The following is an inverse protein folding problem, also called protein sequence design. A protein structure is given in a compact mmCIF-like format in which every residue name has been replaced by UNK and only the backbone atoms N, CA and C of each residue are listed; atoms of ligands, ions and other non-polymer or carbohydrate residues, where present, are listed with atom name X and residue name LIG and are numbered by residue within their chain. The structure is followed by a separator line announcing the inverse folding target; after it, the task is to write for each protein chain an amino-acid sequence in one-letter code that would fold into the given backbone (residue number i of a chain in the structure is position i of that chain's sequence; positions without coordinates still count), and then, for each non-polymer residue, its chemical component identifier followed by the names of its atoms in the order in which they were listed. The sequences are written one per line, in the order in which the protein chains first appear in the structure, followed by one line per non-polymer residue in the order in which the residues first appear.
data_IF_969493623651
#
_entry.id   IF_969493623651
#
_cell.length_a   1.000
_cell.length_b   1.000
_cell.length_c   1.000
_cell.angle_alpha   90.00
_cell.angle_beta   90.00
_cell.angle_gamma   90.00
#
_symmetry.space_group_name_H-M   'P 1'
#
loop_
_entity.id
_entity.type
_entity.pdbx_description
1 polymer ?
#
# COMPACT_ATOMS: atom_id res chain seq x y z
N UNK A 1 16.86 -31.19 23.02
CA UNK A 1 16.05 -30.39 21.91
C UNK A 1 17.13 -29.73 21.34
N UNK A 2 17.34 -29.51 19.93
CA UNK A 2 17.36 -28.62 19.33
C UNK A 2 16.96 -27.62 18.97
N UNK A 3 17.22 -26.27 18.78
CA UNK A 3 15.93 -25.20 18.25
C UNK A 3 16.37 -24.73 16.88
N UNK A 4 15.52 -25.45 16.20
CA UNK A 4 15.28 -25.12 14.79
C UNK A 4 15.36 -24.23 14.27
N UNK A 5 16.71 -23.43 13.56
CA UNK A 5 17.00 -22.30 13.29
C UNK A 5 15.62 -22.40 11.94
N UNK A 6 15.27 -21.07 12.03
CA UNK A 6 14.15 -20.96 10.24
C UNK A 6 14.83 -20.70 9.20
N UNK A 7 14.19 -22.04 8.49
CA UNK A 7 14.72 -22.31 7.27
C UNK A 7 14.88 -20.57 6.09
N UNK A 8 14.10 -19.74 6.68
CA UNK A 8 13.97 -18.38 6.00
C UNK A 8 15.83 -18.00 6.14
N UNK A 9 16.42 -18.04 7.25
CA UNK A 9 17.28 -16.88 7.51
C UNK A 9 18.46 -17.30 6.26
N UNK A 10 18.61 -18.40 5.52
CA UNK A 10 19.24 -18.90 4.39
C UNK A 10 19.06 -18.21 3.43
N UNK A 11 18.09 -18.16 3.05
CA UNK A 11 17.68 -17.72 2.09
C UNK A 11 17.52 -16.33 1.93
N UNK A 12 17.59 -15.46 2.84
CA UNK A 12 17.81 -14.07 2.76
C UNK A 12 19.52 -13.98 2.53
N UNK A 13 20.28 -14.83 3.15
CA UNK A 13 22.07 -14.32 3.55
C UNK A 13 22.59 -15.17 2.48
N UNK A 14 21.95 -15.68 1.32
CA UNK A 14 22.60 -16.19 0.03
C UNK A 14 22.25 -14.79 -1.10
N UNK A 15 21.15 -13.80 -0.69
CA UNK A 15 21.13 -12.67 -1.67
C UNK A 15 21.73 -11.47 -1.23
N UNK A 16 22.61 -12.05 -0.27
CA UNK A 16 23.37 -10.38 -0.20
C UNK A 16 24.65 -10.32 -0.40
N UNK A 17 25.28 -11.28 -1.41
CA UNK A 17 26.29 -11.15 -1.96
C UNK A 17 26.47 -11.05 -3.67
N UNK A 18 25.97 -10.05 -4.18
CA UNK A 18 25.43 -9.33 -4.96
C UNK A 18 26.38 -7.59 -4.77
N UNK A 19 26.88 -7.34 -5.36
CA UNK A 19 28.04 -5.95 -5.45
C UNK A 19 26.77 -4.89 -5.17
N UNK A 20 27.00 -4.12 -4.76
CA UNK A 20 26.27 -2.79 -4.26
C UNK A 20 26.51 -1.70 -5.79
N UNK A 21 25.57 -1.92 -6.42
CA UNK A 21 25.10 -0.80 -8.01
C UNK A 21 24.18 0.22 -7.12
N UNK A 22 25.40 1.09 -7.14
CA UNK A 22 24.93 2.28 -6.71
C UNK A 22 23.59 3.16 -7.82
N UNK A 23 22.71 2.61 -7.06
CA UNK A 23 21.03 3.14 -8.02
C UNK A 23 21.33 4.60 -7.16
N UNK A 24 21.16 5.95 -7.37
CA UNK A 24 20.99 6.68 -6.69
C UNK A 24 19.54 6.33 -6.29
N UNK A 25 19.09 7.41 -4.68
CA UNK A 25 18.52 6.81 -3.61
C UNK A 25 17.07 7.13 -4.58
N UNK A 26 15.69 6.68 -4.85
CA UNK A 26 14.78 6.94 -5.69
C UNK A 26 13.79 7.67 -4.71
N UNK A 27 13.34 8.78 -5.58
CA UNK A 27 12.76 10.22 -4.60
C UNK A 27 11.78 9.67 -3.61
N UNK A 28 12.48 9.98 -2.26
CA UNK A 28 11.18 9.41 -1.46
C UNK A 28 10.31 9.96 -1.44
N UNK A 29 9.12 9.22 -2.26
CA UNK A 29 7.66 9.64 -1.81
C UNK A 29 7.34 9.11 -0.61
N UNK A 30 7.14 9.99 0.03
CA UNK A 30 6.58 9.53 1.91
C UNK A 30 5.70 9.15 1.64
N UNK A 31 5.18 8.07 1.84
CA UNK A 31 4.14 6.80 1.85
C UNK A 31 2.98 7.91 2.12
N UNK A 32 2.16 7.64 1.99
CA UNK A 32 0.19 8.41 2.52
C UNK A 32 0.16 8.17 4.34
N UNK A 33 0.53 7.01 4.42
CA UNK A 33 0.55 6.84 5.95
C UNK A 33 1.35 7.90 7.11
N UNK A 34 2.58 8.57 5.88
CA UNK A 34 3.61 8.78 6.81
C UNK A 34 3.72 10.81 6.67
N UNK A 35 2.54 11.04 5.42
CA UNK A 35 2.13 12.36 5.07
C UNK A 35 1.20 12.83 6.52
N UNK A 36 0.78 14.27 6.96
CA UNK A 36 0.50 14.55 8.01
C UNK A 36 -0.65 15.31 7.53
N UNK A 37 -0.56 15.44 6.34
CA UNK A 37 -2.32 15.72 5.98
C UNK A 37 -2.89 14.77 6.12
N UNK A 38 -2.74 13.30 6.03
CA UNK A 38 -3.36 11.92 5.88
C UNK A 38 -4.01 11.48 7.26
N UNK A 39 -4.89 10.81 7.34
CA UNK A 39 -5.51 9.85 8.76
C UNK A 39 -5.75 8.61 7.98
N UNK A 40 -5.20 7.95 8.52
CA UNK A 40 -5.64 6.06 8.15
C UNK A 40 -7.37 5.87 8.41
N UNK A 41 -7.94 5.83 7.71
CA UNK A 41 -9.92 5.73 8.24
C UNK A 41 -9.70 3.93 7.68
N UNK A 42 -10.17 3.07 8.55
CA UNK A 42 -10.92 1.70 8.15
C UNK A 42 -12.37 1.62 8.20
N UNK A 43 -12.45 1.49 7.32
CA UNK A 43 -14.26 1.06 6.72
C UNK A 43 -14.72 -0.51 6.85
N UNK A 44 -15.94 -1.08 6.88
CA UNK A 44 -16.20 -1.60 6.06
C UNK A 44 -17.34 -1.79 5.11
N UNK A 45 -16.81 -1.96 4.00
CA UNK A 45 -17.86 -2.27 2.86
C UNK A 45 -18.24 -3.88 2.40
N UNK A 46 -19.91 -3.93 1.74
CA UNK A 46 -20.18 -5.02 1.30
C UNK A 46 -19.09 -5.93 0.51
N UNK A 47 -18.42 -7.24 0.39
CA UNK A 47 -17.45 -7.50 -0.61
C UNK A 47 -17.51 -7.35 -1.69
N UNK A 48 -18.80 -7.71 -2.34
CA UNK A 48 -19.22 -6.89 -3.74
C UNK A 48 -18.68 -5.53 -3.69
N UNK A 49 -19.04 -4.80 -3.15
CA UNK A 49 -18.87 -3.02 -3.76
C UNK A 49 -17.46 -3.28 -3.26
N UNK A 50 -16.74 -3.90 -2.43
CA UNK A 50 -15.11 -3.02 -2.43
C UNK A 50 -14.43 -4.01 -3.68
N UNK A 51 -14.93 -5.34 -4.32
CA UNK A 51 -14.79 -5.49 -5.72
C UNK A 51 -14.59 -4.61 -6.67
N UNK A 52 -16.01 -4.08 -7.02
CA UNK A 52 -16.12 -3.36 -7.59
C UNK A 52 -15.41 -1.58 -7.36
N UNK A 53 -15.05 -1.64 -6.17
CA UNK A 53 -14.09 -0.26 -6.42
C UNK A 53 -12.61 -0.64 -6.97
N UNK A 54 -12.14 -1.78 -6.13
CA UNK A 54 -11.32 -2.17 -7.18
C UNK A 54 -10.76 -1.99 -8.21
N UNK A 55 -12.02 -2.74 -8.93
CA UNK A 55 -11.96 -3.03 -10.22
C UNK A 55 -11.77 -1.70 -10.81
N UNK A 56 -12.91 -0.78 -10.60
CA UNK A 56 -12.95 0.58 -10.95
C UNK A 56 -11.44 1.11 -10.71
N UNK A 57 -10.98 1.30 -9.76
CA UNK A 57 -9.66 2.06 -9.68
C UNK A 57 -8.55 1.50 -10.47
N UNK A 58 -8.66 -0.16 -10.74
CA UNK A 58 -7.87 -0.25 -11.66
C UNK A 58 -8.08 -0.13 -13.12
N UNK A 59 -8.99 -0.41 -13.40
CA UNK A 59 -9.58 0.15 -15.35
C UNK A 59 -9.26 1.85 -15.06
N UNK A 60 -9.25 2.54 -14.17
CA UNK A 60 -9.08 3.97 -14.28
C UNK A 60 -7.57 4.62 -13.96
N UNK A 61 -6.79 3.79 -13.73
CA UNK A 61 -5.39 3.75 -13.39
C UNK A 61 -5.00 4.57 -11.80
N UNK A 62 -6.24 4.59 -11.10
CA UNK A 62 -6.49 5.32 -9.95
C UNK A 62 -5.91 4.65 -8.55
N UNK A 63 -5.38 5.73 -7.34
CA UNK A 63 -6.16 5.31 -5.90
C UNK A 63 -6.88 5.11 -5.81
N UNK A 64 -7.50 3.93 -5.02
CA UNK A 64 -8.85 3.59 -4.45
C UNK A 64 -9.31 4.40 -3.10
N UNK A 65 -7.88 5.61 -2.52
CA UNK A 65 -7.66 6.58 -1.51
C UNK A 65 -8.37 7.57 -2.11
N UNK A 66 -8.15 7.64 -3.38
CA UNK A 66 -8.48 9.08 -4.57
C UNK A 66 -10.08 8.87 -4.81
N UNK A 67 -10.68 8.03 -5.27
CA UNK A 67 -11.98 7.50 -5.25
C UNK A 67 -12.90 8.18 -4.04
N UNK A 68 -12.31 7.23 -2.98
CA UNK A 68 -13.59 7.45 -1.56
C UNK A 68 -13.10 8.83 -1.10
N UNK A 69 -11.60 9.36 -1.42
CA UNK A 69 -11.89 10.70 -0.85
C UNK A 69 -12.87 12.12 -2.02
N UNK A 70 -13.03 11.38 -2.99
CA UNK A 70 -13.45 12.81 -4.09
C UNK A 70 -15.36 12.14 -3.59
N UNK A 71 -15.34 10.98 -3.53
CA UNK A 71 -16.52 10.64 -2.79
C UNK A 71 -17.36 10.70 -1.53
N UNK A 72 -16.39 11.09 -0.90
CA UNK A 72 -16.54 11.33 0.46
C UNK A 72 -16.80 13.45 0.39
N UNK A 73 -16.09 14.02 -0.19
CA UNK A 73 -16.10 15.46 -0.34
C UNK A 73 -17.71 15.77 -1.29
N UNK A 74 -17.85 14.83 -2.06
CA UNK A 74 -19.31 15.35 -2.66
C UNK A 74 -20.47 15.08 -1.57
N UNK A 75 -20.60 13.76 -1.06
CA UNK A 75 -21.52 13.51 -0.40
C UNK A 75 -21.34 14.66 1.01
N UNK A 76 -20.34 15.44 0.99
CA UNK A 76 -19.96 16.55 2.13
C UNK A 76 -20.83 17.72 1.60
N UNK A 77 -20.41 18.13 0.48
CA UNK A 77 -21.01 19.19 -0.52
C UNK A 77 -22.43 19.55 -0.76
N UNK A 78 -23.01 18.12 -1.12
CA UNK A 78 -24.47 18.25 -1.14
C UNK A 78 -25.57 17.85 0.01
N UNK A 79 -24.78 18.16 1.16
CA UNK A 79 -25.30 17.86 2.63
C UNK A 79 -26.02 19.71 3.03
#
# INVERSE_FOLDING_TARGET
MSKKGNRFNDLFGAARRTESVQTPPPDKKVAKGQNPDYTRTTIYLPKSLHRQLKAAALEEEREMSEIVTELVKQWLYER
#
